data_IF_783365516809
#
_entry.id   IF_783365516809
#
_cell.length_a   1.000
_cell.length_b   1.000
_cell.length_c   1.000
_cell.angle_alpha   90.00
_cell.angle_beta   90.00
_cell.angle_gamma   90.00
#
_symmetry.space_group_name_H-M   'P 1'
#
loop_
_entity.id
_entity.type
_entity.pdbx_description
1 polymer ?
#
# COMPACT_ATOMS: atom_id res chain seq x y z
N UNK A 1 5.86 13.99 32.76
CA UNK A 1 6.25 13.66 31.53
C UNK A 1 5.13 13.27 30.41
N UNK A 2 4.71 14.37 30.00
CA UNK A 2 3.63 14.16 28.57
C UNK A 2 4.13 13.20 27.64
N UNK A 3 3.48 11.79 28.12
CA UNK A 3 3.69 10.82 27.21
C UNK A 3 2.95 11.20 25.33
N UNK A 4 4.17 11.30 24.48
CA UNK A 4 3.89 12.07 23.53
C UNK A 4 2.76 10.86 22.94
N UNK A 5 1.87 11.73 22.27
CA UNK A 5 0.76 10.03 22.05
C UNK A 5 0.34 10.61 20.74
N UNK A 6 0.38 9.32 20.24
CA UNK A 6 0.27 8.78 18.50
C UNK A 6 -0.87 9.16 18.29
N UNK A 7 -1.48 10.02 16.79
CA UNK A 7 -2.73 10.23 16.57
C UNK A 7 -2.69 9.31 15.00
N UNK A 8 -3.96 8.19 15.05
CA UNK A 8 -4.37 7.60 13.76
C UNK A 8 -5.50 8.09 13.05
N UNK A 9 -5.30 8.55 11.93
CA UNK A 9 -6.40 9.07 10.90
C UNK A 9 -6.96 8.44 9.88
N UNK A 10 -7.99 7.53 9.38
CA UNK A 10 -8.49 6.67 8.49
C UNK A 10 -9.48 7.88 7.53
N UNK A 11 -8.46 8.29 6.31
CA UNK A 11 -9.12 8.72 5.65
C UNK A 11 -9.93 8.86 4.02
N UNK A 12 -10.70 8.26 3.83
CA UNK A 12 -11.12 8.43 2.07
C UNK A 12 -11.11 9.33 1.01
N UNK A 13 -10.24 8.79 0.06
CA UNK A 13 -10.04 9.88 -0.55
C UNK A 13 -10.88 10.62 -1.01
N UNK A 14 -11.65 10.40 -1.29
CA UNK A 14 -12.52 11.83 -1.22
C UNK A 14 -12.74 13.25 -0.23
N UNK A 15 -12.35 13.09 0.70
CA UNK A 15 -12.42 13.54 1.97
C UNK A 15 -10.81 14.05 2.12
N UNK A 16 -10.04 13.87 1.33
CA UNK A 16 -8.62 14.70 1.78
C UNK A 16 -8.87 16.09 1.81
N UNK A 17 -8.11 16.50 2.89
CA UNK A 17 -8.36 17.57 2.95
C UNK A 17 -6.95 18.24 2.26
N UNK A 18 -6.93 20.23 2.50
CA UNK A 18 -5.97 20.61 1.49
C UNK A 18 -4.44 20.19 2.64
N UNK A 19 -5.11 20.68 4.07
CA UNK A 19 -4.00 19.86 5.15
C UNK A 19 -3.26 17.87 5.16
N UNK A 20 -4.22 17.37 4.88
CA UNK A 20 -3.78 16.54 4.55
C UNK A 20 -2.47 15.90 3.08
N UNK A 21 -3.21 16.60 1.66
CA UNK A 21 -2.74 16.78 0.44
C UNK A 21 -1.16 17.19 1.00
N UNK A 22 -1.26 18.48 1.71
CA UNK A 22 -0.12 19.09 1.96
C UNK A 22 0.93 18.51 2.96
N UNK A 23 0.57 17.53 4.24
CA UNK A 23 1.38 16.68 4.96
C UNK A 23 1.71 15.33 3.98
N UNK A 24 0.87 14.90 2.83
CA UNK A 24 1.38 13.78 2.07
C UNK A 24 2.15 14.16 1.23
N UNK A 25 2.26 15.49 0.43
CA UNK A 25 3.42 15.79 -0.37
C UNK A 25 4.35 16.01 -0.04
N UNK A 26 4.40 16.99 1.57
CA UNK A 26 5.80 16.75 2.13
C UNK A 26 6.52 15.45 2.56
N UNK A 27 5.56 14.72 2.80
CA UNK A 27 6.00 13.35 3.43
C UNK A 27 6.72 12.73 2.16
N UNK A 28 6.24 12.22 0.78
CA UNK A 28 6.67 11.60 -0.42
C UNK A 28 7.73 12.57 -1.16
N UNK A 29 7.80 13.58 -1.03
CA UNK A 29 8.73 14.43 -1.61
C UNK A 29 9.75 14.48 -0.97
N UNK A 30 10.22 14.30 0.54
CA UNK A 30 11.18 14.37 0.95
C UNK A 30 11.60 12.83 0.75
N UNK A 31 11.17 12.09 0.15
CA UNK A 31 12.00 10.67 -0.10
C UNK A 31 12.03 10.77 -1.43
N UNK A 32 10.98 11.10 -2.17
CA UNK A 32 11.03 10.51 -4.01
C UNK A 32 10.93 11.68 -4.78
N UNK A 33 11.12 12.90 -4.41
CA UNK A 33 10.88 14.05 -5.16
C UNK A 33 12.31 14.17 -5.89
N UNK A 34 13.45 13.58 -5.95
CA UNK A 34 14.46 13.80 -6.87
C UNK A 34 14.16 12.70 -7.62
N UNK A 35 14.19 11.74 -7.56
CA UNK A 35 14.00 10.65 -8.41
C UNK A 35 12.68 10.44 -9.29
N UNK A 36 11.42 11.05 -8.68
CA UNK A 36 9.80 10.87 -9.70
C UNK A 36 8.91 12.05 -9.49
N UNK A 37 10.01 13.63 -9.43
CA UNK A 37 9.44 14.36 -9.51
C UNK A 37 8.60 14.87 -8.28
N UNK A 38 7.22 15.77 -8.48
CA UNK A 38 6.53 16.29 -7.08
C UNK A 38 5.59 15.15 -7.22
N UNK A 39 5.04 14.56 -5.95
CA UNK A 39 3.84 13.76 -5.38
C UNK A 39 2.90 14.31 -5.82
N UNK A 40 1.78 13.43 -6.30
CA UNK A 40 0.47 13.72 -6.86
C UNK A 40 -0.33 12.46 -6.05
N UNK A 41 -1.68 13.42 -5.31
CA UNK A 41 -2.72 11.84 -4.80
C UNK A 41 -3.30 11.06 -5.76
N UNK A 42 -3.79 11.52 -7.39
CA UNK A 42 -4.42 10.81 -8.21
C UNK A 42 -3.85 10.17 -8.93
N UNK A 43 -2.46 9.81 -9.08
CA UNK A 43 -1.07 9.02 -10.16
C UNK A 43 0.15 9.28 -9.38
N UNK A 44 0.31 9.10 -8.36
CA UNK A 44 1.80 9.00 -7.15
C UNK A 44 2.78 8.34 -8.39
N UNK A 45 3.32 9.34 -8.84
CA UNK A 45 4.42 8.80 -9.49
C UNK A 45 4.10 7.86 -10.57
N UNK A 46 3.07 7.62 -11.59
CA UNK A 46 2.39 6.60 -12.12
C UNK A 46 1.52 5.46 -11.70
N UNK A 47 1.86 5.36 -10.43
CA UNK A 47 1.10 4.11 -9.79
C UNK A 47 -0.54 4.19 -9.31
N UNK A 48 -1.08 3.74 -9.30
CA UNK A 48 -2.18 3.59 -8.84
C UNK A 48 -2.48 4.64 -7.61
N UNK A 49 -3.99 5.15 -7.98
CA UNK A 49 -3.98 6.36 -6.22
C UNK A 49 -4.56 5.04 -5.18
N UNK A 50 -5.02 5.50 -3.62
CA UNK A 50 -5.54 5.00 -2.72
C UNK A 50 -6.42 5.32 -2.97
N UNK A 51 -8.08 4.46 -2.74
CA UNK A 51 -9.26 4.70 -2.01
C UNK A 51 -9.16 5.01 -0.61
N UNK A 52 -8.28 4.63 0.24
CA UNK A 52 -8.58 4.88 1.37
C UNK A 52 -6.96 5.14 1.91
N UNK A 53 -6.74 6.23 3.07
CA UNK A 53 -5.31 6.44 3.64
C UNK A 53 -5.73 6.86 5.26
N UNK A 54 -4.54 5.94 5.62
CA UNK A 54 -4.35 5.28 6.86
C UNK A 54 -2.89 6.33 7.23
N UNK A 55 -3.06 7.70 8.23
CA UNK A 55 -2.03 8.83 8.32
C UNK A 55 -1.91 8.49 10.02
N UNK A 56 -0.77 8.18 10.14
CA UNK A 56 -0.01 8.46 11.92
C UNK A 56 1.00 9.71 11.82
N UNK A 57 -0.07 10.33 12.78
CA UNK A 57 0.71 11.53 13.43
C UNK A 57 1.45 11.62 14.73
N UNK A 58 2.47 12.60 14.94
CA UNK A 58 2.53 12.88 16.51
C UNK A 58 2.44 14.27 16.05
N UNK A 59 1.52 14.87 17.28
CA UNK A 59 1.23 16.23 17.14
C UNK A 59 0.71 16.53 16.20
N UNK A 60 1.15 17.54 15.19
CA UNK A 60 1.26 18.03 13.75
C UNK A 60 1.92 17.48 12.41
N UNK A 61 2.57 16.76 13.27
CA UNK A 61 3.80 15.93 12.38
C UNK A 61 2.74 14.63 11.62
N UNK A 62 2.97 14.84 10.09
CA UNK A 62 3.03 12.85 9.88
C UNK A 62 4.13 12.29 9.55
N UNK A 63 4.24 11.09 10.55
CA UNK A 63 5.02 10.31 10.69
C UNK A 63 5.31 9.26 9.74
N UNK A 64 3.58 8.65 9.21
CA UNK A 64 3.88 7.23 8.38
C UNK A 64 2.44 7.53 7.82
N UNK A 65 2.36 7.27 6.21
CA UNK A 65 1.02 7.02 5.47
C UNK A 65 1.76 4.95 5.05
N UNK A 66 0.07 4.90 4.67
CA UNK A 66 -0.06 3.86 3.96
C UNK A 66 -1.90 3.80 3.09
N UNK A 67 -1.63 3.63 2.07
CA UNK A 67 -2.96 3.56 1.46
C UNK A 67 -3.26 2.49 0.35
N UNK A 68 -4.59 2.00 0.76
CA UNK A 68 -4.82 1.37 -0.75
C UNK A 68 -6.24 0.94 -1.13
N UNK A 69 -6.16 0.43 -2.54
CA UNK A 69 -7.39 0.84 -3.34
C UNK A 69 -8.08 -0.70 -3.72
N UNK A 70 -9.22 -0.56 -3.38
CA UNK A 70 -10.03 -1.93 -4.00
C UNK A 70 -10.10 -2.21 -5.36
N UNK A 71 -9.59 -3.24 -5.96
CA UNK A 71 -9.36 -4.08 -7.59
C UNK A 71 -9.86 -4.90 -7.13
N UNK A 72 -10.51 -5.78 -8.43
CA UNK A 72 -11.28 -6.62 -8.73
C UNK A 72 -9.78 -6.74 -10.33
N UNK A 73 -9.02 -7.99 -9.74
CA UNK A 73 -7.95 -8.45 -10.06
C UNK A 73 -8.52 -9.80 -11.07
N UNK A 74 -7.27 -10.60 -11.84
CA UNK A 74 -7.10 -11.79 -11.97
C UNK A 74 -6.35 -12.66 -11.45
N UNK A 75 -6.12 -14.06 -11.15
CA UNK A 75 -5.20 -14.78 -10.96
C UNK A 75 -5.29 -15.90 -11.86
N UNK A 76 -4.79 -16.14 -12.48
CA UNK A 76 -4.89 -17.26 -13.40
C UNK A 76 -6.24 -17.73 -14.28
N UNK A 77 -6.96 -18.67 -13.67
CA UNK A 77 -8.41 -18.34 -14.10
C UNK A 77 -9.62 -17.72 -13.06
N UNK A 78 -9.24 -17.16 -12.12
CA UNK A 78 -9.93 -16.70 -10.88
C UNK A 78 -9.63 -15.38 -11.23
N UNK A 79 -11.20 -14.82 -10.70
CA UNK A 79 -10.72 -13.56 -9.93
C UNK A 79 -10.95 -13.72 -8.54
N UNK A 80 -10.23 -12.24 -8.02
CA UNK A 80 -9.55 -12.14 -6.60
C UNK A 80 -9.82 -10.48 -6.29
N UNK A 81 -10.73 -10.01 -5.04
CA UNK A 81 -10.58 -8.58 -4.77
C UNK A 81 -9.72 -8.55 -3.39
N UNK A 82 -8.66 -7.40 -3.72
CA UNK A 82 -7.88 -7.22 -3.20
C UNK A 82 -7.85 -5.74 -2.93
N UNK A 83 -7.43 -5.01 -1.73
CA UNK A 83 -6.96 -3.89 -1.41
C UNK A 83 -5.12 -3.81 -1.38
N UNK A 84 -5.50 -3.55 -2.51
CA UNK A 84 -4.16 -3.11 -3.55
C UNK A 84 -3.08 -2.08 -2.56
N UNK A 85 -2.30 -2.07 -2.08
CA UNK A 85 -1.86 -1.34 -0.98
C UNK A 85 -0.70 -0.75 -1.42
N UNK A 86 -0.41 0.73 -1.49
CA UNK A 86 0.55 1.52 -2.08
C UNK A 86 1.31 2.36 -0.96
N UNK A 87 2.10 3.54 -1.11
CA UNK A 87 2.60 4.62 -0.66
C UNK A 87 2.53 4.35 0.52
N UNK A 88 3.46 2.76 1.11
CA UNK A 88 3.88 2.72 2.43
C UNK A 88 4.81 3.41 3.24
N UNK A 89 4.74 4.35 3.69
CA UNK A 89 6.40 5.45 3.90
C UNK A 89 6.24 5.85 5.27
N UNK A 90 7.27 5.46 5.91
CA UNK A 90 7.80 6.06 7.20
C UNK A 90 8.59 6.91 6.96
N UNK A 91 8.60 8.35 7.91
CA UNK A 91 9.76 9.67 8.07
C UNK A 91 10.92 9.05 8.26
N UNK A 92 12.33 9.57 7.63
CA UNK A 92 13.46 8.67 8.25
C UNK A 92 13.73 8.75 9.64
N UNK A 93 13.66 9.87 10.50
CA UNK A 93 13.56 9.85 11.51
C UNK A 93 12.78 9.13 12.57
N UNK A 94 11.36 8.24 12.46
CA UNK A 94 10.50 7.71 12.70
C UNK A 94 10.44 5.95 11.91
N UNK A 95 11.76 5.51 11.47
CA UNK A 95 12.03 4.55 11.19
C UNK A 95 12.65 3.41 12.68
N UNK A 96 12.18 2.40 12.32
CA UNK A 96 13.14 1.36 13.80
C UNK A 96 12.03 1.94 15.38
N UNK A 97 11.03 2.49 15.18
CA UNK A 97 10.25 3.08 16.62
C UNK A 97 9.40 2.11 16.82
N UNK A 98 8.94 1.10 15.91
CA UNK A 98 7.62 0.40 15.96
C UNK A 98 6.31 1.30 15.02
N UNK A 99 6.70 2.30 14.60
CA UNK A 99 5.38 3.07 13.99
C UNK A 99 4.90 2.08 12.63
N UNK A 100 5.75 1.92 11.44
CA UNK A 100 5.38 0.64 10.76
C UNK A 100 4.18 -0.58 11.19
N UNK A 101 4.52 -0.51 12.41
CA UNK A 101 3.86 -1.66 12.86
C UNK A 101 2.09 -0.84 13.33
N UNK A 102 2.34 -0.02 13.78
CA UNK A 102 0.91 0.70 14.06
C UNK A 102 0.41 1.08 12.61
N UNK A 103 0.93 1.81 11.76
CA UNK A 103 0.28 2.16 10.41
C UNK A 103 -0.54 1.11 10.02
N UNK A 104 0.98 -0.60 10.02
CA UNK A 104 -0.21 -1.85 9.22
C UNK A 104 -1.24 -2.34 10.56
N UNK A 105 -0.82 -2.28 11.55
CA UNK A 105 -2.19 -2.99 12.18
C UNK A 105 -3.65 -1.93 11.86
N UNK A 106 -3.57 -0.24 11.91
CA UNK A 106 -4.44 0.15 11.05
C UNK A 106 -5.11 0.14 9.61
N UNK A 107 -4.29 0.07 9.01
CA UNK A 107 -4.32 -0.45 7.59
C UNK A 107 -5.02 -1.71 7.34
N UNK A 108 -4.78 -2.39 8.23
CA UNK A 108 -5.41 -3.85 8.48
C UNK A 108 -6.70 -4.18 8.85
N UNK A 109 -6.86 -3.13 9.62
CA UNK A 109 -8.40 -2.86 10.07
C UNK A 109 -9.49 -2.68 9.13
N UNK A 110 -8.84 -1.13 8.41
CA UNK A 110 -9.39 -0.78 7.37
C UNK A 110 -9.92 -1.75 6.60
N UNK A 111 -9.07 -2.43 5.85
CA UNK A 111 -9.46 -3.62 5.16
C UNK A 111 -10.44 -4.21 5.46
N UNK A 112 -10.28 -4.84 6.29
CA UNK A 112 -11.64 -5.97 7.17
C UNK A 112 -12.93 -5.11 7.06
N UNK A 113 -12.41 -3.68 7.05
CA UNK A 113 -14.06 -2.69 7.43
C UNK A 113 -14.28 -2.50 5.96
N UNK A 114 -13.65 -2.81 5.17
CA UNK A 114 -13.76 -2.64 4.07
C UNK A 114 -14.68 -3.93 2.89
N UNK A 115 -15.74 -3.66 2.15
CA UNK A 115 -16.57 -4.76 1.75
C UNK A 115 -16.27 -5.20 0.79
N UNK A 116 -16.05 -6.51 0.32
CA UNK A 116 -15.50 -8.09 -0.31
C UNK A 116 -14.00 -7.93 -0.29
N UNK A 117 -13.50 -7.06 0.20
CA UNK A 117 -12.06 -7.40 0.21
C UNK A 117 -11.31 -8.66 0.95
N UNK A 118 -10.91 -9.43 0.01
CA UNK A 118 -10.58 -10.78 0.18
C UNK A 118 -9.25 -10.88 0.93
N UNK A 119 -8.18 -10.38 0.15
CA UNK A 119 -6.85 -10.01 0.36
C UNK A 119 -6.32 -8.91 0.61
N UNK A 120 -5.50 -8.49 0.99
CA UNK A 120 -4.33 -6.94 0.95
C UNK A 120 -3.44 -7.57 0.05
N UNK A 121 -3.03 -6.80 -1.21
CA UNK A 121 -1.88 -7.24 -2.08
C UNK A 121 -1.51 -5.95 -2.37
N UNK A 122 0.26 -6.31 -2.22
CA UNK A 122 1.77 -5.29 -2.59
C UNK A 122 2.59 -5.98 -3.07
N UNK A 123 3.80 -5.41 -3.92
CA UNK A 123 4.62 -5.45 -4.33
C UNK A 123 6.11 -4.51 -3.73
N UNK A 124 7.11 -5.08 -3.17
CA UNK A 124 7.75 -4.55 -2.53
C UNK A 124 9.04 -4.99 -2.70
N UNK A 125 10.03 -4.09 -2.37
CA UNK A 125 11.86 -4.76 -2.64
C UNK A 125 12.04 -5.51 -1.20
N UNK A 126 12.97 -6.64 -1.90
CA UNK A 126 13.38 -7.57 -0.89
C UNK A 126 13.76 -7.21 0.04
N UNK A 127 14.40 -5.86 0.67
CA UNK A 127 14.76 -5.76 1.81
C UNK A 127 13.90 -4.88 2.97
N UNK A 128 12.51 -4.95 2.92
CA UNK A 128 10.89 -5.02 3.64
C UNK A 128 10.41 -6.14 3.69
N UNK A 129 11.07 -7.00 3.05
CA UNK A 129 10.20 -8.66 3.38
C UNK A 129 9.61 -9.19 4.57
N UNK A 130 11.41 -9.43 5.55
CA UNK A 130 10.85 -9.61 6.59
C UNK A 130 9.60 -8.61 7.38
N UNK A 131 9.85 -7.17 7.31
CA UNK A 131 9.07 -6.58 7.98
C UNK A 131 7.26 -6.94 7.65
N UNK A 132 7.45 -6.91 6.19
CA UNK A 132 6.04 -7.11 6.36
C UNK A 132 5.35 -8.79 7.02
N UNK A 133 6.28 -9.54 6.47
CA UNK A 133 6.19 -11.02 7.09
C UNK A 133 5.90 -10.75 8.46
N UNK A 134 6.81 -9.78 9.10
CA UNK A 134 6.19 -9.55 10.58
C UNK A 134 5.09 -9.39 10.83
N UNK A 135 4.23 -8.69 10.29
CA UNK A 135 2.79 -8.17 10.26
C UNK A 135 1.96 -9.12 9.69
N UNK A 136 2.50 -10.21 9.55
CA UNK A 136 1.31 -10.90 9.30
C UNK A 136 0.72 -11.55 7.18
N UNK A 137 1.85 -10.69 6.50
CA UNK A 137 1.88 -10.46 5.20
C UNK A 137 2.09 -11.88 5.16
N UNK A 138 2.47 -12.75 3.54
CA UNK A 138 2.54 -13.78 3.11
C UNK A 138 3.07 -13.76 1.68
N UNK A 139 4.51 -14.01 1.73
CA UNK A 139 4.91 -14.17 0.46
C UNK A 139 4.35 -14.80 -0.88
N UNK A 140 4.09 -14.33 -2.04
CA UNK A 140 3.94 -15.39 -3.25
C UNK A 140 4.77 -15.45 -4.18
N UNK A 141 4.52 -16.60 -4.70
CA UNK A 141 5.44 -16.41 -6.12
C UNK A 141 4.46 -16.22 -7.17
N UNK A 142 4.82 -15.38 -7.52
CA UNK A 142 3.43 -15.09 -8.89
C UNK A 142 4.65 -14.41 -9.90
N UNK A 143 4.37 -14.66 -11.21
CA UNK A 143 4.73 -13.65 -12.56
C UNK A 143 3.10 -12.63 -11.96
N UNK A 144 3.42 -11.19 -12.18
CA UNK A 144 2.69 -10.52 -12.38
C UNK A 144 2.68 -9.70 -13.83
N UNK A 145 1.25 -9.60 -14.28
CA UNK A 145 0.39 -8.77 -15.90
C UNK A 145 0.24 -7.20 -15.17
N UNK A 146 0.44 -5.72 -15.48
CA UNK A 146 -0.17 -4.69 -15.30
C UNK A 146 0.18 -3.63 -16.18
N UNK A 147 -0.74 -2.16 -16.25
CA UNK A 147 -0.39 -1.37 -17.14
C UNK A 147 0.99 -0.65 -16.63
N UNK A 148 2.31 -0.41 -17.59
CA UNK A 148 2.83 0.20 -17.09
C UNK A 148 2.55 2.04 -16.57
N UNK A 149 3.46 2.21 -15.17
CA UNK A 149 3.48 3.34 -14.69
C UNK A 149 3.44 4.57 -15.71
N UNK A 150 4.53 4.50 -16.71
CA UNK A 150 4.67 5.57 -17.62
C UNK A 150 3.82 5.51 -18.80
N UNK A 151 4.12 4.14 -19.54
CA UNK A 151 3.09 4.80 -20.93
C UNK A 151 1.64 3.63 -21.02
N UNK A 152 1.68 3.47 -20.17
CA UNK A 152 -0.09 2.52 -19.93
C UNK A 152 -0.23 1.31 -20.40
N UNK A 153 0.74 1.46 -21.42
CA UNK A 153 1.12 -0.03 -22.23
C UNK A 153 0.96 -1.73 -20.95
N UNK A 154 0.72 -3.01 -21.51
CA UNK A 154 0.45 -3.68 -20.62
C UNK A 154 1.96 -4.60 -20.50
N UNK A 155 2.70 -5.05 -19.45
CA UNK A 155 3.84 -4.91 -19.03
C UNK A 155 3.99 -6.46 -18.12
N UNK A 156 4.45 -7.69 -18.87
CA UNK A 156 4.72 -8.92 -17.80
C UNK A 156 6.02 -8.84 -17.09
N UNK A 157 5.69 -8.88 -15.97
CA UNK A 157 7.11 -9.50 -14.95
C UNK A 157 7.58 -10.58 -14.56
N UNK A 158 8.33 -11.54 -14.89
CA UNK A 158 8.32 -12.92 -14.48
C UNK A 158 8.19 -12.67 -12.75
N UNK A 159 8.34 -13.77 -12.39
CA UNK A 159 8.11 -14.56 -10.72
C UNK A 159 9.95 -13.98 -10.39
N UNK A 160 10.37 -13.06 -9.34
CA UNK A 160 10.94 -13.23 -8.48
C UNK A 160 11.07 -12.07 -7.53
N UNK A 161 10.40 -11.02 -8.33
CA UNK A 161 10.11 -9.71 -7.47
C UNK A 161 9.04 -9.77 -6.13
N UNK A 162 9.54 -9.64 -5.13
CA UNK A 162 8.47 -9.45 -3.87
C UNK A 162 7.30 -9.22 -3.82
N UNK A 163 6.19 -10.36 -4.04
CA UNK A 163 4.94 -9.95 -3.52
C UNK A 163 4.09 -10.76 -2.74
N UNK A 164 3.38 -9.99 -1.60
CA UNK A 164 2.92 -9.97 -0.62
C UNK A 164 1.38 -10.24 -0.35
N UNK A 165 0.77 -10.99 0.06
CA UNK A 165 -0.28 -10.77 0.38
C UNK A 165 -0.85 -11.24 1.84
N UNK A 166 -2.20 -9.92 2.28
CA UNK A 166 -2.66 -10.25 3.53
C UNK A 166 -4.20 -11.02 3.53
N UNK A 167 -3.96 -12.20 4.37
CA UNK A 167 -5.54 -12.25 4.67
C UNK A 167 -6.24 -11.92 5.44
N UNK A 168 -7.69 -11.24 4.35
CA UNK A 168 -8.48 -10.22 4.99
C UNK A 168 -9.78 -10.69 5.41
N UNK A 169 -10.52 -11.47 4.41
CA UNK A 169 -11.57 -12.58 4.32
C UNK A 169 -11.59 -14.35 3.71
N UNK A 170 -10.60 -14.38 3.26
CA UNK A 170 -10.03 -15.89 2.81
C UNK A 170 -8.52 -15.93 3.54
N UNK A 171 -8.54 -17.14 3.69
CA UNK A 171 -6.85 -17.91 4.08
C UNK A 171 -6.11 -17.83 3.02
N UNK A 172 -4.94 -17.96 3.58
CA UNK A 172 -3.65 -17.65 2.98
C UNK A 172 -3.73 -18.87 1.41
N UNK A 173 -3.97 -19.78 1.91
CA UNK A 173 -4.13 -21.19 1.30
C UNK A 173 -5.33 -21.32 0.30
N UNK A 174 -6.28 -20.27 0.40
CA UNK A 174 -7.66 -19.80 -0.67
C UNK A 174 -6.79 -18.80 -2.20
N UNK A 175 -5.65 -17.93 -1.61
CA UNK A 175 -4.67 -17.81 -2.75
C UNK A 175 -4.85 -18.28 -4.13
N UNK A 176 -5.33 -18.05 -4.87
CA UNK A 176 -5.45 -18.98 -6.62
C UNK A 176 -4.57 -18.63 -6.92
N UNK A 177 -3.82 -19.97 -7.85
CA UNK A 177 -2.39 -20.46 -8.57
C UNK A 177 -2.65 -19.52 -9.84
N UNK A 178 -1.48 -19.06 -10.67
CA UNK A 178 -1.56 -18.57 -12.12
C UNK A 178 -0.61 -17.09 -12.16
N UNK A 179 -0.73 -16.62 -12.75
CA UNK A 179 0.13 -15.09 -13.35
C UNK A 179 -1.23 -14.87 -12.70
N UNK A 180 -0.54 -13.37 -12.34
CA UNK A 180 -1.30 -12.54 -11.38
C UNK A 180 -1.94 -11.32 -12.50
N UNK A 181 -2.75 -10.66 -12.89
CA UNK A 181 -2.94 -9.93 -13.64
C UNK A 181 -4.07 -8.49 -12.70
N UNK A 182 -3.03 -7.79 -12.74
CA UNK A 182 -3.85 -6.71 -11.57
C UNK A 182 -4.43 -5.83 -12.70
N UNK A 183 -5.17 -5.85 -13.91
CA UNK A 183 -5.82 -4.90 -14.57
C UNK A 183 -5.86 -3.44 -14.77
N UNK A 184 -4.62 -2.68 -14.13
CA UNK A 184 -4.41 -1.78 -13.79
C UNK A 184 -2.95 -1.58 -13.41
N UNK A 185 -2.52 -0.35 -13.16
CA UNK A 185 -0.84 0.22 -12.83
C UNK A 185 -1.34 -0.42 -11.59
N UNK A 186 0.17 -0.66 -11.00
CA UNK A 186 0.60 -1.40 -9.73
C UNK A 186 0.67 -0.48 -9.10
N UNK A 187 0.72 -0.59 -7.56
CA UNK A 187 0.20 0.16 -6.20
C UNK A 187 2.01 0.57 -5.88
#
# INVERSE_FOLDING_TARGET
MEHERLDVEIVDHGFLTRAHLSHLGRLFDAEYRHTHGAWTPHRPYGYSPADVHVLVYRDADLLGHAGFQQRTIAVGHRTVHVAGTGGVLITEAARGTGIGRILLLHTHRAMRETPRVEFGYLGCREGVVPFYESEGWHRIAAAERSLSRATGRQVYVPAGAPIMILPVTRGVAEWPRGVVDLRGTPW
#
